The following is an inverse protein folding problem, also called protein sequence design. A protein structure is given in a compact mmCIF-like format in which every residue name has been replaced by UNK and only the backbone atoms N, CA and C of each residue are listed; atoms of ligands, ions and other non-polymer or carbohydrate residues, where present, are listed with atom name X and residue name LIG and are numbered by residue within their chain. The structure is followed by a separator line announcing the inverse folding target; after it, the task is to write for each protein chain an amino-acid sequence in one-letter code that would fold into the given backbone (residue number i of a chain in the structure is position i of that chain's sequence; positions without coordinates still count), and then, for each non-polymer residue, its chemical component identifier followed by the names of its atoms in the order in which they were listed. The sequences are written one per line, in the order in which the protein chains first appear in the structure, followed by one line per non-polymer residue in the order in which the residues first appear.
data_IF_960001810375
#
_entry.id   IF_960001810375
#
_cell.length_a   1.000
_cell.length_b   1.000
_cell.length_c   1.000
_cell.angle_alpha   90.00
_cell.angle_beta   90.00
_cell.angle_gamma   90.00
#
_symmetry.space_group_name_H-M   'P 1'
#
loop_
_entity.id
_entity.type
_entity.pdbx_description
1 polymer ?
#
# COMPACT_ATOMS: atom_id res chain seq x y z
N UNK A 1 -27.32 11.55 -23.65
CA UNK A 1 -26.58 10.50 -23.52
C UNK A 1 -26.06 10.54 -21.82
N UNK A 2 -27.26 9.58 -21.17
CA UNK A 2 -26.71 9.63 -19.64
C UNK A 2 -25.10 8.60 -19.80
N UNK A 3 -24.28 9.20 -18.92
CA UNK A 3 -23.27 8.78 -18.64
C UNK A 3 -23.31 8.23 -17.45
N UNK A 4 -23.51 6.53 -17.57
CA UNK A 4 -23.24 5.69 -16.14
C UNK A 4 -22.34 6.66 -15.21
N UNK A 5 -22.65 6.31 -13.81
CA UNK A 5 -21.09 7.39 -12.79
C UNK A 5 -20.25 6.47 -12.62
N UNK A 6 -19.24 6.75 -12.99
CA UNK A 6 -17.97 6.21 -12.42
C UNK A 6 -17.67 5.81 -11.39
N UNK A 7 -17.15 4.48 -11.39
CA UNK A 7 -16.86 4.22 -10.01
C UNK A 7 -15.14 4.64 -9.61
N UNK A 8 -15.24 4.55 -8.09
CA UNK A 8 -13.80 5.38 -7.61
C UNK A 8 -12.77 5.05 -7.92
N UNK A 9 -12.90 3.55 -7.88
CA UNK A 9 -11.21 2.45 -8.56
C UNK A 9 -11.31 2.66 -9.42
N UNK A 10 -12.36 3.29 -10.65
CA UNK A 10 -12.01 3.32 -12.15
C UNK A 10 -11.38 4.44 -12.15
N UNK A 11 -11.26 5.36 -11.34
CA UNK A 11 -10.83 7.02 -11.67
C UNK A 11 -9.82 7.22 -10.38
N UNK A 12 -9.10 5.91 -9.85
CA UNK A 12 -8.41 6.43 -8.57
C UNK A 12 -6.83 6.77 -9.13
N UNK A 13 -6.57 7.61 -8.56
CA UNK A 13 -5.45 8.70 -8.90
C UNK A 13 -3.98 7.84 -7.84
N UNK A 14 -3.09 7.06 -9.22
CA UNK A 14 -2.43 6.14 -8.67
C UNK A 14 -1.65 5.52 -9.60
N UNK A 15 -1.10 4.25 -9.67
CA UNK A 15 -0.70 2.97 -10.37
C UNK A 15 -1.13 1.74 -9.42
N UNK A 16 -1.82 1.61 -8.65
CA UNK A 16 -2.36 0.53 -7.98
C UNK A 16 -3.35 0.09 -8.87
N UNK A 17 -3.63 -1.26 -9.07
CA UNK A 17 -4.26 -1.95 -9.74
C UNK A 17 -5.55 -2.62 -9.00
N UNK A 18 -7.00 -2.28 -9.76
CA UNK A 18 -7.79 -2.64 -8.63
C UNK A 18 -8.42 -4.56 -9.13
N UNK A 19 -8.95 -5.44 -8.42
CA UNK A 19 -9.72 -6.37 -8.76
C UNK A 19 -11.44 -6.32 -8.22
N UNK A 20 -11.94 -7.68 -8.65
CA UNK A 20 -13.42 -7.81 -8.11
C UNK A 20 -13.81 -6.65 -7.38
N UNK A 21 -14.21 -5.64 -8.82
CA UNK A 21 -14.87 -4.14 -8.64
C UNK A 21 -14.04 -3.29 -7.61
N UNK A 22 -13.12 -3.43 -7.05
CA UNK A 22 -12.54 -2.28 -6.31
C UNK A 22 -12.53 -3.03 -4.83
N UNK A 23 -12.66 -4.56 -4.68
CA UNK A 23 -12.37 -4.84 -3.26
C UNK A 23 -11.09 -4.92 -3.07
N UNK A 24 -10.40 -5.71 -4.01
CA UNK A 24 -8.74 -5.98 -3.67
C UNK A 24 -7.80 -4.80 -4.46
N UNK A 25 -6.78 -4.14 -3.70
CA UNK A 25 -6.25 -3.26 -4.21
C UNK A 25 -4.84 -4.27 -4.37
N UNK A 26 -4.12 -3.77 -5.26
CA UNK A 26 -2.72 -4.51 -5.56
C UNK A 26 -1.73 -3.20 -6.12
N UNK A 27 -0.55 -3.49 -5.87
CA UNK A 27 0.57 -2.51 -6.45
C UNK A 27 0.34 -3.07 -7.70
N UNK A 28 0.86 -1.85 -8.45
CA UNK A 28 1.64 -1.94 -9.72
C UNK A 28 2.14 -3.27 -10.82
N UNK A 29 2.94 -3.48 -9.67
CA UNK A 29 3.81 -4.75 -9.99
C UNK A 29 3.39 -6.40 -9.36
N UNK A 30 2.05 -6.52 -9.83
CA UNK A 30 1.82 -7.91 -9.35
C UNK A 30 2.50 -8.61 -9.31
N UNK A 31 3.82 -8.90 -10.42
CA UNK A 31 4.27 -10.29 -10.66
C UNK A 31 4.97 -10.68 -9.47
N UNK A 32 5.51 -10.10 -8.46
CA UNK A 32 6.42 -10.11 -7.24
C UNK A 32 5.61 -11.07 -6.24
N UNK A 33 4.26 -10.81 -6.45
CA UNK A 33 3.02 -11.24 -5.67
C UNK A 33 2.87 -12.99 -6.30
N UNK A 34 2.56 -12.94 -7.28
CA UNK A 34 2.78 -14.12 -8.46
C UNK A 34 3.60 -15.34 -7.78
N UNK A 35 5.34 -14.60 -8.00
CA UNK A 35 6.27 -15.33 -7.72
C UNK A 35 6.34 -15.77 -6.10
N UNK A 36 6.26 -14.66 -5.14
CA UNK A 36 6.47 -15.33 -4.02
C UNK A 36 4.88 -16.01 -3.65
N UNK A 37 3.63 -16.13 -3.96
CA UNK A 37 3.03 -17.21 -3.70
C UNK A 37 3.38 -18.68 -4.62
N UNK A 38 4.12 -18.64 -5.84
CA UNK A 38 4.16 -19.68 -6.01
C UNK A 38 5.33 -20.43 -5.40
N UNK A 39 6.59 -19.11 -4.96
CA UNK A 39 7.58 -20.23 -3.94
C UNK A 39 6.80 -20.46 -3.03
N UNK A 40 6.00 -20.34 -2.04
CA UNK A 40 5.47 -20.85 -1.01
C UNK A 40 4.52 -22.13 -0.85
N UNK A 41 3.81 -21.97 -2.08
CA UNK A 41 3.34 -23.38 -2.39
C UNK A 41 4.08 -24.29 -3.45
N UNK A 42 5.34 -24.35 -3.46
CA UNK A 42 6.18 -25.30 -3.90
C UNK A 42 7.00 -25.72 -2.96
N UNK A 43 7.51 -24.52 -2.16
CA UNK A 43 8.31 -25.13 -1.11
C UNK A 43 7.64 -25.66 -0.11
N UNK A 44 6.52 -25.20 0.46
CA UNK A 44 5.96 -26.24 1.40
C UNK A 44 4.94 -27.23 0.76
N UNK A 45 4.72 -27.62 -0.38
CA UNK A 45 3.65 -28.39 -1.26
C UNK A 45 4.74 -29.68 -1.29
N UNK A 46 6.26 -29.41 -1.50
CA UNK A 46 7.36 -30.30 -1.66
C UNK A 46 7.75 -30.93 0.15
N UNK A 47 7.48 -30.19 0.97
CA UNK A 47 7.76 -30.52 2.39
C UNK A 47 6.87 -31.62 3.08
N UNK A 48 5.33 -31.02 2.59
CA UNK A 48 4.64 -31.54 3.07
C UNK A 48 4.06 -33.17 2.05
N UNK A 49 4.57 -33.09 0.83
CA UNK A 49 4.32 -34.55 0.38
C UNK A 49 5.75 -35.41 0.34
N UNK A 50 6.89 -34.84 0.83
CA UNK A 50 8.12 -35.42 1.09
C UNK A 50 8.33 -35.91 1.86
N UNK A 51 8.84 -34.82 3.39
CA UNK A 51 8.89 -34.88 4.09
C UNK A 51 7.97 -35.06 5.40
N UNK A 52 6.81 -34.75 5.67
CA UNK A 52 5.76 -34.80 6.29
C UNK A 52 5.49 -36.04 6.52
N UNK A 53 5.57 -37.01 5.37
CA UNK A 53 5.06 -38.58 5.48
C UNK A 53 5.99 -39.30 6.86
N UNK A 54 7.22 -39.01 6.55
CA UNK A 54 7.90 -39.60 7.42
C UNK A 54 8.26 -39.48 8.56
N UNK A 55 7.95 -38.00 8.93
CA UNK A 55 8.23 -37.00 10.52
C UNK A 55 6.83 -37.75 10.43
N UNK A 56 5.52 -38.06 10.30
CA UNK A 56 4.20 -38.11 11.29
C UNK A 56 4.20 -39.80 11.67
N UNK A 57 4.96 -41.01 10.98
CA UNK A 57 5.13 -42.09 11.16
C UNK A 57 6.40 -42.22 12.16
N UNK A 58 7.74 -41.48 12.05
CA UNK A 58 8.54 -42.18 12.58
C UNK A 58 8.90 -40.82 13.82
N UNK A 59 8.44 -39.80 14.06
CA UNK A 59 8.32 -38.98 15.33
C UNK A 59 7.06 -38.83 15.76
N UNK A 60 6.47 -37.80 15.00
CA UNK A 60 4.67 -37.11 15.52
C UNK A 60 4.60 -36.89 14.59
N UNK A 61 3.08 -36.56 14.90
CA UNK A 61 1.93 -36.19 13.47
C UNK A 61 2.09 -34.58 14.01
N UNK A 62 2.12 -34.12 15.31
CA UNK A 62 2.16 -33.03 15.77
C UNK A 62 3.06 -31.62 14.68
N UNK A 63 3.85 -32.42 14.42
CA UNK A 63 4.90 -31.27 13.24
C UNK A 63 3.95 -30.84 12.54
N UNK A 64 3.98 -31.74 11.28
CA UNK A 64 2.63 -31.63 10.14
C UNK A 64 1.65 -30.92 10.58
N UNK A 65 1.21 -31.35 11.85
CA UNK A 65 0.08 -30.49 12.12
C UNK A 65 0.56 -28.82 12.28
N UNK A 66 1.75 -28.68 13.06
CA UNK A 66 1.83 -27.24 13.25
C UNK A 66 2.01 -26.31 12.14
N UNK A 67 3.37 -27.89 11.46
CA UNK A 67 3.63 -27.02 9.60
C UNK A 67 2.42 -26.23 8.87
N UNK A 68 0.65 -26.93 8.66
CA UNK A 68 -0.37 -26.60 8.33
C UNK A 68 -0.46 -25.57 8.55
N UNK A 69 -0.71 -25.39 10.22
CA UNK A 69 -1.59 -23.95 10.80
C UNK A 69 -0.08 -22.95 10.27
N UNK A 70 0.99 -22.97 10.46
CA UNK A 70 1.92 -21.75 9.77
C UNK A 70 1.70 -21.59 8.84
N UNK A 71 1.61 -22.82 7.69
CA UNK A 71 1.13 -22.24 6.17
C UNK A 71 -0.25 -21.67 5.80
N UNK A 72 -0.96 -21.65 6.50
CA UNK A 72 -2.39 -21.13 6.68
C UNK A 72 -2.30 -19.63 7.10
N UNK A 73 -1.48 -19.45 8.11
CA UNK A 73 -1.32 -18.30 8.51
C UNK A 73 -0.56 -17.23 7.54
N UNK A 74 0.85 -17.90 7.48
CA UNK A 74 1.11 -17.32 6.09
C UNK A 74 0.79 -16.98 5.26
N UNK A 75 0.07 -17.96 5.07
CA UNK A 75 -0.67 -17.62 3.09
C UNK A 75 -1.81 -16.57 3.68
N UNK A 76 -2.49 -16.48 4.94
CA UNK A 76 -3.43 -15.02 5.36
C UNK A 76 -2.90 -13.77 5.62
N UNK A 77 -1.55 -14.21 6.17
CA UNK A 77 -0.99 -12.71 5.87
C UNK A 77 -0.22 -12.40 5.01
N UNK A 78 -0.01 -13.10 4.35
CA UNK A 78 0.31 -12.43 2.42
C UNK A 78 -0.69 -11.82 1.82
N UNK A 79 -1.92 -12.26 1.76
CA UNK A 79 -2.84 -11.85 1.41
C UNK A 79 -3.44 -10.27 1.91
N UNK A 80 -3.85 -10.50 3.32
CA UNK A 80 -3.85 -9.36 3.99
C UNK A 80 -2.81 -8.27 3.79
N UNK A 81 -1.49 -8.40 3.69
CA UNK A 81 -0.28 -7.43 3.38
C UNK A 81 -0.57 -7.19 1.92
N UNK A 82 -0.89 -7.81 1.13
CA UNK A 82 -0.74 -7.72 -0.19
C UNK A 82 -2.12 -6.83 -1.04
N UNK A 83 -3.16 -7.39 -0.47
CA UNK A 83 -4.28 -6.90 -0.54
C UNK A 83 -4.96 -5.39 0.02
N UNK A 84 -4.41 -5.17 1.47
CA UNK A 84 -4.69 -4.25 1.93
C UNK A 84 -4.33 -2.80 1.31
N UNK A 85 -5.39 -1.67 1.87
CA UNK A 85 -4.60 -0.18 1.65
C UNK A 85 -3.43 -0.12 2.14
N UNK A 86 -2.22 0.55 1.59
CA UNK A 86 -1.19 1.25 3.34
C UNK A 86 -1.59 2.34 3.87
N UNK A 87 -2.83 2.67 3.38
CA UNK A 87 -3.51 4.42 4.10
C UNK A 87 -2.93 5.18 3.20
N UNK A 88 -3.83 4.87 1.76
CA UNK A 88 -3.27 6.22 0.99
C UNK A 88 -3.90 7.53 1.33
N UNK A 89 -3.48 8.28 1.21
CA UNK A 89 -4.06 9.71 1.07
C UNK A 89 -4.71 10.23 -0.13
N UNK A 90 -5.41 11.05 0.28
CA UNK A 90 -6.09 11.56 -1.39
C UNK A 90 -5.44 12.89 -1.39
N UNK A 91 -5.58 13.04 -2.71
CA UNK A 91 -4.70 14.24 -3.41
C UNK A 91 -5.64 15.21 -3.37
N UNK A 92 -4.71 16.34 -3.51
CA UNK A 92 -5.88 17.32 -3.49
C UNK A 92 -6.70 17.92 -4.48
N UNK A 93 -7.91 18.22 -4.03
CA UNK A 93 -8.77 19.05 -5.48
C UNK A 93 -8.04 19.92 -6.32
N UNK A 94 -8.70 20.52 -6.93
CA UNK A 94 -7.81 21.25 -8.11
C UNK A 94 -7.82 22.74 -7.86
N UNK A 95 -9.20 22.99 -6.70
CA UNK A 95 -9.11 23.96 -5.51
C UNK A 95 -8.34 24.18 -4.42
N UNK A 96 -8.51 23.26 -3.31
CA UNK A 96 -7.43 23.21 -3.00
C UNK A 96 -5.90 23.27 -3.26
N UNK A 97 -5.45 22.48 -4.32
CA UNK A 97 -3.75 23.02 -5.00
C UNK A 97 -3.97 23.95 -5.14
N UNK A 98 -5.03 24.56 -6.17
CA UNK A 98 -4.84 25.92 -6.65
C UNK A 98 -4.80 27.16 -5.46
N UNK A 99 -5.76 26.58 -4.34
CA UNK A 99 -5.25 27.90 -3.56
C UNK A 99 -4.09 27.82 -2.32
N UNK A 100 -3.79 26.84 -2.58
CA UNK A 100 -2.45 26.18 -1.81
C UNK A 100 -1.08 26.48 -2.36
N UNK A 101 -0.68 26.74 -3.83
CA UNK A 101 -0.15 27.54 -4.88
C UNK A 101 -0.12 28.47 -4.54
N UNK A 102 -1.45 29.52 -4.18
CA UNK A 102 -1.71 31.12 -4.38
C UNK A 102 -1.17 31.42 -2.62
N UNK A 103 -1.34 30.95 -2.02
CA UNK A 103 -0.65 31.34 -0.84
C UNK A 103 0.79 30.89 -0.55
N UNK A 104 1.08 30.01 -1.27
CA UNK A 104 3.00 29.95 -1.35
C UNK A 104 3.46 31.19 -2.03
N UNK A 105 2.93 31.57 -3.47
CA UNK A 105 2.91 32.64 -4.20
C UNK A 105 2.94 33.94 -3.16
N UNK A 106 1.98 34.00 -2.74
CA UNK A 106 1.68 35.16 -1.82
C UNK A 106 2.63 35.09 -0.63
N UNK A 107 3.60 34.36 -0.42
CA UNK A 107 5.07 34.54 0.69
C UNK A 107 5.85 35.42 0.15
N UNK A 108 5.91 35.62 -1.08
CA UNK A 108 7.08 36.53 -1.99
C UNK A 108 8.32 35.76 -1.94
N UNK A 109 8.52 34.26 -1.70
CA UNK A 109 9.47 33.47 -2.01
C UNK A 109 9.06 32.99 -3.77
N UNK A 110 10.19 33.52 -4.42
CA UNK A 110 10.53 33.72 -5.68
C UNK A 110 11.27 32.23 -6.11
N UNK A 111 11.09 31.36 -5.33
CA UNK A 111 11.89 30.31 -5.19
C UNK A 111 10.40 29.49 -5.53
N UNK A 112 11.02 27.68 -6.01
CA UNK A 112 9.47 27.14 -5.76
C UNK A 112 9.33 26.84 -4.31
N UNK A 113 7.80 26.09 -3.75
CA UNK A 113 7.25 26.15 -2.52
C UNK A 113 7.73 25.97 -1.46
N UNK A 114 7.72 26.44 -0.28
CA UNK A 114 8.30 26.45 1.16
C UNK A 114 8.11 24.93 0.85
N UNK A 115 9.26 24.34 0.69
CA UNK A 115 9.29 22.74 0.67
C UNK A 115 8.64 22.15 2.09
N UNK A 116 8.58 23.07 3.67
CA UNK A 116 8.23 22.59 4.83
C UNK A 116 7.59 23.69 4.86
N UNK A 117 5.91 23.19 5.50
CA UNK A 117 5.13 23.69 6.37
C UNK A 117 5.36 23.80 8.15
N UNK A 118 5.54 24.41 8.91
CA UNK A 118 5.69 24.17 10.15
C UNK A 118 4.37 23.77 10.79
N UNK A 119 3.72 23.12 11.44
CA UNK A 119 2.76 22.87 12.20
C UNK A 119 3.32 22.65 13.62
N UNK A 120 2.27 22.96 14.93
CA UNK A 120 2.31 22.92 16.00
C UNK A 120 1.52 21.76 16.39
N UNK A 121 2.27 20.39 16.70
CA UNK A 121 1.53 19.42 17.30
C UNK A 121 1.46 19.29 18.97
N UNK A 122 0.33 19.53 19.61
CA UNK A 122 1.02 19.00 21.53
C UNK A 122 1.88 19.90 21.50
N UNK A 123 2.25 20.89 21.31
CA UNK A 123 2.74 21.87 21.68
C UNK A 123 4.26 21.82 21.02
N UNK A 124 4.10 20.60 20.29
CA UNK A 124 5.60 20.75 19.61
C UNK A 124 5.54 20.96 18.24
N UNK A 125 6.80 21.94 17.57
CA UNK A 125 6.63 21.95 15.60
C UNK A 125 7.03 21.39 15.26
N UNK A 126 6.64 20.47 14.35
CA UNK A 126 6.53 19.55 13.20
C UNK A 126 6.95 20.44 11.92
N UNK A 127 7.97 19.81 11.66
CA UNK A 127 7.96 20.27 10.11
C UNK A 127 7.30 19.27 9.04
N UNK A 128 6.16 19.84 8.04
CA UNK A 128 5.44 18.90 7.03
C UNK A 128 6.05 19.23 5.68
N UNK A 129 6.57 17.91 4.69
CA UNK A 129 6.91 18.37 3.85
C UNK A 129 5.84 18.26 2.70
N UNK A 130 5.98 18.93 1.55
CA UNK A 130 5.05 19.04 0.70
C UNK A 130 5.30 17.88 -0.37
N UNK A 131 4.24 17.08 -1.34
CA UNK A 131 3.75 16.46 -2.19
C UNK A 131 4.10 16.47 -3.70
N UNK A 132 4.74 17.17 -4.54
CA UNK A 132 4.12 17.72 -5.81
C UNK A 132 3.26 17.17 -6.43
N UNK A 133 3.28 15.42 -6.73
CA UNK A 133 2.30 14.64 -7.25
C UNK A 133 1.01 14.54 -6.61
N UNK A 134 0.46 14.70 -5.31
CA UNK A 134 -0.15 14.57 -4.57
C UNK A 134 -1.10 15.69 -4.11
N UNK A 135 0.04 16.70 -4.13
CA UNK A 135 -0.74 18.15 -3.96
C UNK A 135 -0.89 18.47 -2.55
N UNK A 136 0.06 18.00 -1.56
CA UNK A 136 -0.83 18.06 -0.17
C UNK A 136 0.91 18.07 0.66
N UNK A 137 0.73 18.80 2.12
CA UNK A 137 1.73 18.67 2.87
C UNK A 137 1.23 17.46 3.38
N UNK A 138 2.57 16.33 3.71
CA UNK A 138 2.24 14.85 4.07
C UNK A 138 1.80 15.42 5.37
N UNK A 139 1.01 14.68 6.22
CA UNK A 139 1.42 14.35 7.21
C UNK A 139 2.54 13.65 8.22
N UNK A 140 2.84 13.29 9.40
CA UNK A 140 3.71 13.04 10.14
C UNK A 140 3.75 11.70 9.78
N UNK A 141 4.74 11.11 10.00
CA UNK A 141 5.30 9.78 9.19
C UNK A 141 4.90 9.39 7.53
N UNK A 142 4.26 9.77 6.79
CA UNK A 142 3.82 9.97 5.68
C UNK A 142 5.22 9.97 4.68
N UNK A 143 5.21 9.14 3.08
CA UNK A 143 6.03 9.35 2.11
C UNK A 143 5.55 9.13 1.09
N UNK A 144 5.95 9.83 0.07
CA UNK A 144 5.05 9.24 -1.09
C UNK A 144 5.65 7.93 -1.56
N UNK A 145 5.19 7.28 -2.36
CA UNK A 145 6.04 6.06 -3.29
C UNK A 145 5.75 6.14 -4.49
N UNK A 146 6.68 6.52 -5.29
CA UNK A 146 7.00 6.23 -6.56
C UNK A 146 6.28 5.65 -6.99
N UNK A 147 6.47 3.87 -6.51
CA UNK A 147 5.98 2.90 -7.49
C UNK A 147 4.42 2.70 -7.52
N UNK A 148 3.86 3.16 -5.94
CA UNK A 148 2.35 3.12 -6.12
C UNK A 148 1.78 4.61 -6.97
N UNK A 149 2.44 5.21 -6.88
CA UNK A 149 1.93 6.80 -7.38
C UNK A 149 1.22 7.69 -6.14
N UNK A 150 1.15 7.44 -4.69
CA UNK A 150 0.55 7.78 -4.12
C UNK A 150 1.52 7.70 -2.68
N UNK A 151 0.65 8.99 -1.62
CA UNK A 151 1.33 9.41 -0.44
C UNK A 151 0.85 8.46 0.38
#
# INVERSE_FOLDING_TARGET
VHRSPRRKWQVFPGRNRFYCDGRIMMARQTGVFYLTLVLILLTSGLFFAFDCPFLATHLTPAIPAVGAVLFVFVMGMLFRASFSDPGVLPRATPDEAADLERQIDSTGCSKPPPRTREVLVKGQAVKLKYCFTCKIFRPPRASHCSLCDNC
#
